data_IF_744633018416
#
_entry.id   IF_744633018416
#
_cell.length_a   1.000
_cell.length_b   1.000
_cell.length_c   1.000
_cell.angle_alpha   90.00
_cell.angle_beta   90.00
_cell.angle_gamma   90.00
#
_symmetry.space_group_name_H-M   'P 1'
#
loop_
_entity.id
_entity.type
_entity.pdbx_description
1 polymer ?
#
# COMPACT_ATOMS: atom_id res chain seq x y z
N UNK A 1 -13.97 16.89 9.74
CA UNK A 1 -12.26 16.82 9.29
C UNK A 1 -11.90 15.33 9.32
N UNK A 2 -10.52 15.66 8.88
CA UNK A 2 -10.14 13.63 8.70
C UNK A 2 -10.34 12.75 10.54
N UNK A 3 -9.45 13.78 11.31
CA UNK A 3 -9.83 12.74 12.42
C UNK A 3 -10.80 12.63 12.92
N UNK A 4 -12.29 13.15 12.41
CA UNK A 4 -13.50 12.75 12.76
C UNK A 4 -13.92 11.63 12.04
N UNK A 5 -13.47 11.27 10.67
CA UNK A 5 -13.46 10.34 9.73
C UNK A 5 -12.60 8.88 10.21
N UNK A 6 -11.73 9.43 10.88
CA UNK A 6 -10.90 8.70 11.22
C UNK A 6 -11.30 7.55 12.68
N UNK A 7 -11.91 8.63 13.32
CA UNK A 7 -12.41 8.13 14.40
C UNK A 7 -13.93 7.19 14.27
N UNK A 8 -14.95 7.83 13.50
CA UNK A 8 -15.79 7.07 12.86
C UNK A 8 -15.29 5.49 12.08
N UNK A 9 -14.32 5.51 11.18
CA UNK A 9 -13.91 4.44 10.44
C UNK A 9 -13.36 3.56 11.52
N UNK A 10 -12.98 4.05 12.54
CA UNK A 10 -12.03 3.06 14.11
C UNK A 10 -13.56 2.41 14.70
N UNK A 11 -14.56 3.20 15.24
CA UNK A 11 -15.77 2.45 15.55
C UNK A 11 -16.35 1.41 14.42
N UNK A 12 -16.64 1.97 13.61
CA UNK A 12 -17.15 0.82 12.27
C UNK A 12 -15.97 -0.46 12.14
N UNK A 13 -14.93 -0.30 12.38
CA UNK A 13 -14.04 -1.84 12.49
C UNK A 13 -13.79 -2.64 13.36
N UNK A 14 -14.29 -2.03 14.43
CA UNK A 14 -14.33 -2.41 15.90
C UNK A 14 -15.77 -2.80 16.44
N UNK A 15 -16.79 -2.81 15.59
CA UNK A 15 -18.17 -3.23 15.49
C UNK A 15 -18.32 -4.61 14.26
N UNK A 16 -17.19 -4.20 13.55
CA UNK A 16 -17.64 -5.22 12.13
C UNK A 16 -18.79 -5.00 11.05
N UNK A 17 -18.55 -3.43 11.57
CA UNK A 17 -20.19 -2.39 10.46
C UNK A 17 -19.72 -1.90 9.41
N UNK A 18 -18.38 -1.98 8.69
CA UNK A 18 -18.08 -1.61 7.93
C UNK A 18 -18.57 -1.80 6.27
N UNK A 19 -19.60 -0.87 5.91
CA UNK A 19 -20.19 -1.11 4.22
C UNK A 19 -19.15 -1.16 3.32
N UNK A 20 -19.86 -1.62 2.31
CA UNK A 20 -18.95 -1.34 0.81
C UNK A 20 -19.22 0.10 0.58
N UNK A 21 -18.16 0.35 -0.31
CA UNK A 21 -18.22 1.59 -1.00
C UNK A 21 -19.85 2.11 -1.22
N UNK A 22 -20.32 2.98 -1.91
CA UNK A 22 -21.26 3.20 -2.53
C UNK A 22 -20.98 3.55 -4.11
N UNK A 23 -22.13 3.49 -4.65
CA UNK A 23 -21.93 4.11 -5.72
C UNK A 23 -21.21 5.32 -6.29
N UNK A 24 -21.34 6.25 -5.47
CA UNK A 24 -21.06 7.50 -5.47
C UNK A 24 -19.54 7.71 -4.97
N UNK A 25 -19.07 6.92 -4.13
CA UNK A 25 -18.01 6.45 -3.43
C UNK A 25 -16.52 5.93 -4.74
N UNK A 26 -17.34 5.04 -5.50
CA UNK A 26 -16.44 4.14 -5.82
C UNK A 26 -16.42 5.14 -7.11
N UNK A 27 -17.67 5.64 -7.71
CA UNK A 27 -16.92 6.39 -8.91
C UNK A 27 -15.86 7.54 -8.34
N UNK A 28 -16.16 8.09 -7.16
CA UNK A 28 -14.82 9.23 -6.80
C UNK A 28 -13.70 8.62 -6.70
N UNK A 29 -13.38 7.49 -6.24
CA UNK A 29 -12.46 6.44 -6.17
C UNK A 29 -11.62 6.22 -8.00
N UNK A 30 -12.24 5.85 -8.80
CA UNK A 30 -11.99 5.61 -9.97
C UNK A 30 -11.57 6.91 -10.64
N UNK A 31 -12.12 8.49 -10.10
CA UNK A 31 -11.93 9.39 -10.98
C UNK A 31 -10.60 9.76 -10.39
N UNK A 32 -10.54 9.81 -8.86
CA UNK A 32 -9.15 10.54 -8.14
C UNK A 32 -8.20 9.38 -8.91
N UNK A 33 -7.96 8.11 -9.00
CA UNK A 33 -7.47 7.69 -9.40
C UNK A 33 -6.91 6.95 -10.64
N UNK A 34 -7.68 8.00 -12.08
CA UNK A 34 -7.81 7.68 -13.15
C UNK A 34 -6.56 7.58 -13.73
N UNK A 35 -5.50 8.37 -13.55
CA UNK A 35 -4.15 8.74 -14.01
C UNK A 35 -3.01 7.98 -12.90
N UNK A 36 -3.63 7.21 -12.22
CA UNK A 36 -2.95 6.70 -10.91
C UNK A 36 -2.00 4.78 -11.46
N UNK A 37 -1.06 4.65 -11.46
CA UNK A 37 -0.84 3.00 -10.87
C UNK A 37 -0.49 2.79 -9.73
N UNK A 38 -0.93 2.08 -9.48
CA UNK A 38 -0.86 1.17 -7.91
C UNK A 38 -0.04 0.16 -8.16
N UNK A 39 1.45 -0.06 -7.57
CA UNK A 39 2.43 -1.09 -8.02
C UNK A 39 2.66 -1.47 -6.49
N UNK A 40 2.98 -3.04 -6.31
CA UNK A 40 3.19 -3.82 -5.76
C UNK A 40 3.54 -5.18 -5.34
N UNK A 41 3.21 -5.80 -4.73
CA UNK A 41 2.69 -7.23 -4.61
C UNK A 41 1.58 -7.55 -4.56
N UNK A 42 1.22 -8.87 -4.28
CA UNK A 42 0.04 -8.99 -4.04
C UNK A 42 -1.20 -8.59 -3.50
N UNK A 43 -0.70 -7.82 -2.05
CA UNK A 43 -1.35 -6.73 -1.85
C UNK A 43 -2.02 -5.77 -2.71
N UNK A 44 -1.20 -5.36 -3.45
CA UNK A 44 -1.51 -4.32 -4.92
C UNK A 44 -2.54 -5.68 -5.63
N UNK A 45 -2.19 -6.72 -5.95
CA UNK A 45 -3.09 -7.21 -6.89
C UNK A 45 -4.92 -7.62 -6.60
N UNK A 46 -4.66 -7.69 -5.01
CA UNK A 46 -6.29 -7.46 -4.80
C UNK A 46 -6.67 -6.65 -5.04
N UNK A 47 -6.27 -5.35 -4.89
CA UNK A 47 -6.94 -4.22 -5.75
C UNK A 47 -7.88 -4.59 -6.52
N UNK A 48 -6.94 -4.65 -7.86
CA UNK A 48 -8.18 -5.12 -8.76
C UNK A 48 -8.70 -6.52 -8.74
N UNK A 49 -8.45 -7.50 -7.74
CA UNK A 49 -9.37 -8.72 -7.94
C UNK A 49 -10.78 -8.40 -7.08
N UNK A 50 -10.50 -7.76 -6.21
CA UNK A 50 -11.59 -7.05 -5.35
C UNK A 50 -12.50 -6.31 -6.15
N UNK A 51 -12.06 -5.86 -7.21
CA UNK A 51 -13.09 -4.96 -8.04
C UNK A 51 -13.03 -3.30 -7.85
N UNK A 52 -12.19 -2.97 -6.81
CA UNK A 52 -12.16 -1.58 -6.04
C UNK A 52 -11.17 -0.49 -7.58
N UNK A 53 -10.38 -0.76 -8.71
CA UNK A 53 -9.95 -0.53 -9.61
C UNK A 53 -9.77 -1.51 -10.60
N UNK A 54 -9.68 -0.82 -11.94
CA UNK A 54 -9.40 -1.70 -13.15
C UNK A 54 -7.95 -2.55 -13.08
N UNK A 55 -7.61 -3.26 -13.20
CA UNK A 55 -6.84 -3.77 -13.54
C UNK A 55 -5.43 -2.85 -14.51
N UNK A 56 -5.62 -2.73 -15.50
CA UNK A 56 -5.08 -1.24 -16.29
C UNK A 56 -4.24 -0.45 -15.17
N UNK A 57 -4.96 0.14 -13.90
CA UNK A 57 -3.91 0.71 -12.67
C UNK A 57 -3.52 0.44 -12.06
N UNK A 58 -2.99 -1.26 -12.18
CA UNK A 58 -2.06 -1.75 -11.58
C UNK A 58 -1.03 -2.50 -12.05
N UNK A 59 0.31 -2.58 -11.32
CA UNK A 59 1.23 -3.35 -11.94
C UNK A 59 1.91 -4.07 -10.96
N UNK A 60 1.88 -4.66 -11.01
CA UNK A 60 2.15 -6.40 -9.55
C UNK A 60 3.10 -7.19 -10.13
N UNK A 61 4.04 -7.79 -9.03
CA UNK A 61 4.24 -9.36 -9.66
C UNK A 61 3.87 -10.02 -7.74
N UNK A 62 3.60 -10.74 -8.01
CA UNK A 62 3.20 -11.69 -6.77
C UNK A 62 4.39 -12.06 -6.20
N UNK A 63 4.63 -12.55 -4.96
CA UNK A 63 6.17 -12.46 -3.93
C UNK A 63 7.26 -11.45 -4.49
N UNK A 64 6.75 -10.09 -5.06
CA UNK A 64 7.78 -9.48 -5.03
C UNK A 64 8.89 -8.71 -3.92
N UNK A 65 9.44 -8.57 -4.34
CA UNK A 65 10.78 -7.94 -3.32
C UNK A 65 11.31 -6.72 -3.83
N UNK A 66 11.43 -5.63 -3.06
CA UNK A 66 11.86 -4.14 -3.88
C UNK A 66 12.66 -4.40 -4.74
N UNK A 67 13.81 -5.16 -4.88
CA UNK A 67 14.67 -5.56 -5.92
C UNK A 67 14.29 -5.84 -7.23
N UNK A 68 13.02 -7.22 -7.37
CA UNK A 68 12.69 -7.38 -8.57
C UNK A 68 11.43 -6.52 -8.92
N UNK A 69 10.91 -5.65 -8.03
CA UNK A 69 10.05 -4.23 -8.17
C UNK A 69 10.54 -3.59 -9.12
N UNK A 70 11.77 -2.99 -8.87
CA UNK A 70 12.60 -2.22 -9.53
C UNK A 70 12.88 -2.55 -11.46
N UNK A 71 12.93 -3.77 -11.61
CA UNK A 71 12.60 -4.23 -12.75
C UNK A 71 11.10 -3.89 -13.64
N UNK A 72 10.29 -3.45 -12.54
CA UNK A 72 8.82 -3.39 -13.51
C UNK A 72 8.77 -2.00 -13.38
N UNK A 73 9.70 -1.14 -13.26
CA UNK A 73 9.66 0.83 -13.67
C UNK A 73 8.93 0.32 -14.75
N UNK A 74 9.88 -0.17 -16.15
CA UNK A 74 9.12 0.32 -17.45
C UNK A 74 7.63 -0.25 -17.76
N UNK A 75 7.05 -0.86 -17.15
CA UNK A 75 6.13 -1.05 -17.13
C UNK A 75 5.26 0.15 -17.21
N UNK A 76 5.77 0.70 -15.62
CA UNK A 76 4.56 1.63 -14.89
C UNK A 76 4.78 2.74 -15.89
N UNK A 77 6.05 3.33 -16.29
CA UNK A 77 6.62 4.30 -17.05
C UNK A 77 5.77 4.35 -18.43
N UNK A 78 5.37 3.14 -18.80
CA UNK A 78 4.69 3.06 -20.30
C UNK A 78 3.46 3.72 -20.26
N UNK A 79 2.76 3.46 -18.99
CA UNK A 79 1.53 4.26 -18.86
C UNK A 79 1.23 5.66 -18.72
N UNK A 80 2.46 6.04 -18.60
CA UNK A 80 2.75 7.88 -17.77
C UNK A 80 1.90 8.52 -17.01
N UNK A 81 1.82 7.48 -16.01
CA UNK A 81 0.59 7.61 -14.78
C UNK A 81 1.40 9.37 -14.11
N UNK A 82 0.13 10.30 -13.56
CA UNK A 82 0.34 11.36 -13.08
C UNK A 82 1.04 10.99 -11.35
N UNK A 83 0.88 9.93 -10.87
CA UNK A 83 0.97 9.18 -9.92
C UNK A 83 0.83 8.02 -9.55
N UNK A 84 2.05 7.57 -8.39
CA UNK A 84 2.00 6.35 -8.18
C UNK A 84 2.20 6.10 -6.92
N UNK A 85 1.18 5.06 -6.32
CA UNK A 85 1.12 4.32 -5.51
C UNK A 85 1.83 2.99 -4.82
N UNK A 86 2.60 2.92 -4.56
CA UNK A 86 3.18 1.98 -3.96
C UNK A 86 2.90 1.05 -2.27
N UNK A 87 1.80 0.12 -2.36
CA UNK A 87 1.24 -1.04 -1.69
C UNK A 87 2.48 -2.34 -1.42
N UNK A 88 2.94 -2.54 -1.06
CA UNK A 88 3.47 -3.87 -0.80
C UNK A 88 3.36 -4.68 0.73
N UNK A 89 3.44 -6.04 0.74
CA UNK A 89 3.40 -6.85 1.79
C UNK A 89 4.66 -7.04 2.59
N UNK A 90 5.27 -8.36 2.75
CA UNK A 90 6.17 -8.68 3.83
C UNK A 90 7.24 -9.24 3.31
N UNK A 91 7.57 -9.69 1.69
CA UNK A 91 8.17 -10.08 1.42
C UNK A 91 9.71 -9.82 1.57
N UNK A 92 9.69 -8.38 1.74
CA UNK A 92 11.30 -7.74 2.18
C UNK A 92 11.73 -8.17 3.29
N UNK A 93 10.96 -8.56 4.42
CA UNK A 93 10.92 -9.00 5.75
C UNK A 93 11.96 -10.27 6.01
N UNK A 94 11.71 -11.16 4.96
CA UNK A 94 12.98 -12.42 4.89
C UNK A 94 13.55 -12.55 3.96
N UNK A 95 13.41 -11.48 2.72
CA UNK A 95 14.76 -11.53 1.66
C UNK A 95 15.94 -10.67 2.12
N UNK A 96 15.73 -9.56 2.81
CA UNK A 96 16.59 -8.57 3.68
C UNK A 96 16.80 -8.82 4.91
N UNK A 97 18.44 -9.36 5.24
CA UNK A 97 18.84 -9.70 6.22
C UNK A 97 19.48 -8.63 7.08
N UNK A 98 20.18 -7.07 6.47
CA UNK A 98 20.29 -5.95 6.56
C UNK A 98 19.16 -4.83 6.64
N UNK A 99 18.63 -4.14 7.37
CA UNK A 99 17.87 -2.83 7.08
C UNK A 99 18.73 -1.62 5.53
N UNK A 100 19.07 -1.67 5.70
CA UNK A 100 20.49 -0.46 5.32
C UNK A 100 20.41 -1.52 3.26
N UNK A 101 20.53 -2.62 3.63
CA UNK A 101 19.94 -2.91 1.83
C UNK A 101 18.58 -3.11 1.20
N UNK A 102 17.61 -2.89 2.67
CA UNK A 102 16.16 -2.67 1.87
C UNK A 102 16.20 -1.25 1.62
N UNK A 103 16.88 -0.38 2.30
CA UNK A 103 16.78 1.30 2.22
C UNK A 103 17.58 1.37 1.19
N UNK A 104 18.64 1.11 0.99
CA UNK A 104 19.42 1.39 -0.41
C UNK A 104 18.80 0.83 -1.80
N UNK A 105 18.04 -0.35 -1.81
CA UNK A 105 17.20 -0.44 -3.04
C UNK A 105 15.65 0.24 -3.35
N UNK A 106 15.22 0.62 -1.58
CA UNK A 106 13.78 1.19 -1.79
C UNK A 106 14.38 2.52 -2.57
N UNK A 107 15.49 3.00 -2.35
CA UNK A 107 15.55 4.46 -2.79
C UNK A 107 16.30 4.60 -4.65
N UNK A 108 16.55 3.63 -4.87
CA UNK A 108 16.78 3.06 -5.87
C UNK A 108 15.43 3.51 -6.44
N UNK A 109 14.59 2.46 -6.63
CA UNK A 109 13.65 2.43 -6.88
C UNK A 109 13.13 3.95 -6.92
N UNK A 110 12.44 4.85 -5.71
CA UNK A 110 11.95 5.70 -5.90
C UNK A 110 13.17 6.75 -6.87
N UNK A 111 14.43 6.90 -6.95
CA UNK A 111 14.67 7.36 -7.97
C UNK A 111 14.72 7.08 -9.13
N UNK A 112 14.89 5.67 -9.60
CA UNK A 112 14.16 5.07 -10.98
C UNK A 112 12.72 5.65 -11.45
N UNK A 113 11.56 5.83 -10.17
CA UNK A 113 10.32 5.99 -10.82
C UNK A 113 10.49 7.65 -11.13
N UNK A 114 11.19 8.60 -10.47
CA UNK A 114 11.23 9.51 -10.51
C UNK A 114 12.16 10.24 -12.17
N UNK A 115 12.91 9.15 -12.08
CA UNK A 115 13.64 9.64 -13.82
C UNK A 115 12.79 8.91 -14.88
N UNK A 116 12.50 8.00 -14.66
CA UNK A 116 11.66 7.17 -16.12
C UNK A 116 10.08 7.99 -16.03
N UNK A 117 9.55 8.93 -15.13
CA UNK A 117 8.39 9.46 -15.06
C UNK A 117 8.38 10.92 -14.34
N UNK A 118 9.25 11.64 -15.14
CA UNK A 118 8.94 13.42 -14.61
C UNK A 118 8.02 13.34 -14.55
N UNK A 119 8.29 14.77 -12.66
CA UNK A 119 6.95 15.18 -12.26
C UNK A 119 5.96 14.52 -11.91
N UNK A 120 6.48 12.73 -11.81
CA UNK A 120 5.54 11.98 -11.24
C UNK A 120 5.24 12.29 -9.55
N UNK A 121 4.35 12.26 -8.79
CA UNK A 121 3.57 12.29 -7.82
C UNK A 121 3.99 10.58 -7.23
N UNK A 122 4.85 10.15 -6.00
CA UNK A 122 4.77 9.32 -5.58
C UNK A 122 4.01 9.03 -3.96
N UNK A 123 3.26 8.19 -3.95
CA UNK A 123 2.59 8.35 -2.48
C UNK A 123 2.71 6.34 -1.83
N UNK A 124 3.58 6.63 -0.75
CA UNK A 124 3.83 4.78 -0.28
C UNK A 124 2.99 4.68 0.88
N UNK A 125 2.09 3.60 1.01
CA UNK A 125 1.30 3.16 2.07
C UNK A 125 2.30 2.48 2.96
N UNK A 126 2.19 2.40 4.32
CA UNK A 126 2.95 1.54 5.03
C UNK A 126 2.79 0.16 5.00
N UNK A 127 3.97 -0.51 5.78
CA UNK A 127 3.88 -2.25 5.28
C UNK A 127 2.87 -2.32 6.91
N UNK A 128 2.25 -3.76 6.46
CA UNK A 128 1.42 -4.30 8.12
C UNK A 128 1.90 -5.18 8.01
N UNK A 129 2.06 -4.86 9.86
CA UNK A 129 2.25 -6.48 10.07
C UNK A 129 1.65 -7.81 9.80
N UNK A 130 2.29 -9.21 10.15
CA UNK A 130 1.40 -10.20 10.28
C UNK A 130 0.28 -10.02 11.01
N UNK A 131 -0.85 -11.22 11.11
CA UNK A 131 -1.46 -11.73 12.23
C UNK A 131 -0.58 -11.81 13.12
N UNK A 132 -0.91 -11.72 14.57
CA UNK A 132 -0.84 -12.13 15.72
C UNK A 132 -0.49 -13.60 15.81
N UNK A 133 -0.98 -14.62 15.34
CA UNK A 133 -0.93 -15.63 15.54
C UNK A 133 0.43 -16.61 14.73
N UNK A 134 0.21 -15.56 12.94
CA UNK A 134 1.32 -15.54 12.13
C UNK A 134 2.87 -15.49 13.11
N UNK A 135 2.77 -14.10 13.40
CA UNK A 135 3.20 -13.69 13.95
C UNK A 135 4.46 -14.36 15.24
N UNK A 136 3.67 -15.08 15.92
CA UNK A 136 4.11 -16.30 16.86
C UNK A 136 4.99 -17.72 15.82
N UNK A 137 4.91 -17.70 15.18
CA UNK A 137 5.58 -19.15 14.59
C UNK A 137 5.92 -18.34 12.81
N UNK A 138 6.58 -17.02 13.19
CA UNK A 138 7.30 -16.55 11.74
C UNK A 138 8.13 -15.79 12.21
N UNK A 139 9.30 -15.51 13.18
CA UNK A 139 9.77 -14.72 13.08
C UNK A 139 10.80 -13.85 12.20
N UNK A 140 10.41 -14.03 11.18
CA UNK A 140 11.14 -12.87 10.50
C UNK A 140 10.62 -11.99 9.65
N UNK A 141 9.20 -12.22 9.99
CA UNK A 141 7.80 -11.06 9.92
C UNK A 141 7.94 -10.27 11.06
N UNK A 142 8.03 -10.70 11.82
CA UNK A 142 8.00 -9.70 13.72
C UNK A 142 9.25 -8.70 13.09
N UNK A 143 9.62 -8.61 12.27
CA UNK A 143 10.57 -7.28 11.64
C UNK A 143 9.99 -6.15 11.06
N UNK A 144 8.35 -6.28 10.74
CA UNK A 144 7.28 -5.52 9.96
C UNK A 144 8.00 -3.95 10.43
N UNK A 145 7.44 -4.02 11.89
CA UNK A 145 7.22 -2.89 12.48
C UNK A 145 8.31 -1.91 12.30
N UNK A 146 9.90 -2.54 12.03
CA UNK A 146 11.26 -1.82 11.80
C UNK A 146 11.29 -1.98 10.18
N UNK A 147 11.03 -2.31 9.67
CA UNK A 147 11.28 -2.07 7.91
C UNK A 147 9.88 -1.07 7.61
N UNK A 148 8.48 -0.37 8.52
CA UNK A 148 7.87 -0.06 8.52
C UNK A 148 8.43 1.49 8.57
N UNK A 149 9.32 1.91 9.93
CA UNK A 149 9.62 2.64 10.29
C UNK A 149 10.86 3.36 9.53
N UNK A 150 11.73 2.42 8.87
CA UNK A 150 12.80 2.57 7.57
C UNK A 150 12.13 3.01 6.77
N UNK A 151 10.65 2.46 6.15
CA UNK A 151 10.12 3.36 4.98
C UNK A 151 9.60 4.32 5.20
N UNK A 152 9.07 4.70 6.23
CA UNK A 152 8.76 6.33 7.14
C UNK A 152 10.09 7.07 6.63
N UNK A 153 11.11 6.86 7.00
CA UNK A 153 12.26 7.81 7.28
C UNK A 153 12.68 8.14 5.63
N UNK A 154 12.48 6.75 5.39
CA UNK A 154 12.96 6.97 3.40
C UNK A 154 11.93 7.81 2.61
N UNK A 155 10.53 7.61 2.82
CA UNK A 155 9.56 8.77 2.23
C UNK A 155 9.89 9.98 2.70
N UNK A 156 10.69 10.19 4.04
CA UNK A 156 10.61 11.45 4.61
C UNK A 156 11.81 12.09 3.68
N UNK A 157 13.37 11.71 3.92
CA UNK A 157 14.22 11.81 3.21
C UNK A 157 14.39 12.56 1.78
N UNK A 158 13.03 11.37 1.18
CA UNK A 158 13.21 11.85 -0.39
C UNK A 158 11.97 12.26 -0.90
N UNK A 159 11.56 13.13 -0.66
CA UNK A 159 10.18 13.60 -0.97
C UNK A 159 8.74 12.92 -1.05
N UNK A 160 8.67 12.03 -0.62
CA UNK A 160 7.92 11.25 -0.85
C UNK A 160 6.84 11.26 0.04
N UNK A 161 5.45 11.12 -0.11
CA UNK A 161 4.44 10.67 0.76
C UNK A 161 4.32 9.47 1.37
N UNK A 162 4.07 9.76 2.78
CA UNK A 162 3.81 8.03 3.66
C UNK A 162 2.65 8.12 3.69
N UNK A 163 2.01 7.10 3.65
CA UNK A 163 0.52 7.13 4.35
C UNK A 163 0.43 5.87 5.16
N UNK A 164 0.01 6.26 6.36
CA UNK A 164 -0.24 5.13 7.62
C UNK A 164 -1.55 4.93 7.85
N UNK A 165 -1.45 3.17 7.38
CA UNK A 165 -2.51 2.53 6.94
C UNK A 165 -2.69 1.23 8.43
N UNK A 166 -1.51 1.42 8.96
CA UNK A 166 -1.02 0.69 10.25
C UNK A 166 -2.71 0.38 11.23
N UNK A 167 -3.27 1.75 11.30
CA UNK A 167 -4.72 1.88 11.98
C UNK A 167 -5.50 1.15 11.79
N UNK A 168 -6.09 1.19 9.83
CA UNK A 168 -7.34 0.19 9.75
C UNK A 168 -7.06 -1.18 10.29
N UNK A 169 -6.39 -2.12 10.41
CA UNK A 169 -5.84 -2.93 10.74
C UNK A 169 -6.19 -4.04 11.69
N UNK A 170 -7.47 -4.97 11.23
CA UNK A 170 -7.66 -5.70 12.55
C UNK A 170 -7.58 -7.41 12.17
N UNK A 171 -7.66 -7.84 13.42
CA UNK A 171 -6.86 -9.44 13.58
C UNK A 171 -8.29 -10.26 12.69
N UNK A 172 -9.33 -9.76 12.77
CA UNK A 172 -10.42 -10.42 11.96
C UNK A 172 -10.65 -10.23 10.78
N UNK A 173 -9.78 -9.23 9.99
CA UNK A 173 -9.75 -8.82 8.33
C UNK A 173 -8.48 -9.25 7.97
N UNK A 174 -8.00 -10.39 8.67
CA UNK A 174 -6.76 -11.18 7.90
C UNK A 174 -7.51 -12.33 6.92
N UNK A 175 -6.91 -12.57 5.63
CA UNK A 175 -7.26 -13.92 5.20
C UNK A 175 -6.60 -14.80 6.14
N UNK A 176 -6.78 -15.92 5.97
CA UNK A 176 -5.99 -17.65 6.42
C UNK A 176 -4.42 -17.35 6.61
N UNK A 177 -3.75 -16.95 5.82
CA UNK A 177 -2.63 -16.67 5.94
C UNK A 177 -1.80 -15.86 6.55
N UNK A 178 -2.90 -14.88 7.52
CA UNK A 178 -2.28 -14.11 8.11
C UNK A 178 -1.49 -12.98 7.83
N UNK A 179 -1.54 -12.46 6.23
CA UNK A 179 -0.52 -11.93 5.51
C UNK A 179 -1.39 -10.98 4.81
N UNK A 180 -2.11 -11.40 3.93
CA UNK A 180 -3.41 -10.71 3.21
C UNK A 180 -4.39 -10.16 4.05
N UNK A 181 -4.88 -9.34 3.56
CA UNK A 181 -6.18 -8.22 3.76
C UNK A 181 -8.03 -8.94 2.82
N UNK A 182 -8.84 -8.90 3.94
CA UNK A 182 -10.32 -8.96 3.06
C UNK A 182 -10.40 -7.66 3.04
N UNK A 183 -11.76 -7.73 2.24
CA UNK A 183 -12.32 -6.54 1.76
C UNK A 183 -12.79 -5.33 2.87
N UNK A 184 -12.88 -5.68 3.64
CA UNK A 184 -12.98 -4.76 4.60
C UNK A 184 -11.90 -3.62 4.74
N UNK A 185 -11.00 -4.40 4.88
CA UNK A 185 -9.09 -3.08 5.25
C UNK A 185 -9.93 -2.34 3.51
N UNK A 186 -9.43 -3.01 2.82
CA UNK A 186 -9.61 -1.90 1.35
C UNK A 186 -10.88 -1.19 1.37
N UNK A 187 -11.72 -1.36 1.70
CA UNK A 187 -13.25 -0.50 1.64
C UNK A 187 -12.54 0.89 2.68
N UNK A 188 -11.99 0.78 3.97
CA UNK A 188 -11.75 1.52 5.02
C UNK A 188 -10.46 2.56 4.38
N UNK A 189 -9.36 2.07 3.61
CA UNK A 189 -8.24 1.90 2.66
C UNK A 189 -8.66 2.95 2.02
N UNK A 190 -9.69 2.68 1.01
CA UNK A 190 -9.66 3.57 -0.33
C UNK A 190 -10.09 4.61 0.45
N UNK A 191 -11.50 4.71 1.24
CA UNK A 191 -12.01 5.94 1.97
C UNK A 191 -10.82 6.98 2.40
N UNK A 192 -10.00 6.17 3.51
CA UNK A 192 -8.59 7.10 3.49
C UNK A 192 -7.77 7.93 2.55
N UNK A 193 -7.56 6.93 1.59
CA UNK A 193 -6.40 7.32 0.20
C UNK A 193 -7.58 8.75 0.21
N UNK A 194 -8.58 8.51 -0.52
CA UNK A 194 -9.59 9.90 -0.91
C UNK A 194 -9.60 10.67 0.16
N UNK A 195 -10.12 11.12 0.84
CA UNK A 195 -9.89 11.48 2.23
C UNK A 195 -8.20 12.52 2.17
N UNK A 196 -7.20 11.80 2.48
CA UNK A 196 -6.37 12.51 2.04
C UNK A 196 -5.46 13.06 1.15
N UNK A 197 -5.86 12.62 0.22
CA UNK A 197 -5.36 12.97 -1.50
C UNK A 197 -6.63 13.73 -2.18
N UNK A 198 -7.66 13.26 -2.14
CA UNK A 198 -8.61 14.40 -3.22
C UNK A 198 -8.69 15.60 -3.11
N UNK A 199 -8.18 16.54 -1.84
CA UNK A 199 -8.35 18.21 -1.49
C UNK A 199 -6.84 18.46 -1.90
N UNK A 200 -5.68 17.72 -2.88
CA UNK A 200 -4.32 17.63 -3.45
C UNK A 200 -4.47 18.57 -4.96
#
# INVERSE_FOLDING_TARGET
SLDAMIAQWNEELDADTVTNLTDEEQVAVRTLFANTIFFGDSMTQAIGEYGFLDMTNIVYQRSATIDVLITKIPEVAATLPKQVVIFTGLNDCNHYTEIADYRRDYVTMLQQLKASIPGVKIIVSSLLSPSDALGQVRADLVRAPQFDQELRSICQENDVTYVDSTWIVRQKNYLDDGIHMNRTFYRVWFRYLKAMLGNQ
#
